data_IF_062539249197
#
_entry.id   IF_062539249197
#
_cell.length_a   1.000
_cell.length_b   1.000
_cell.length_c   1.000
_cell.angle_alpha   90.00
_cell.angle_beta   90.00
_cell.angle_gamma   90.00
#
_symmetry.space_group_name_H-M   'P 1'
#
loop_
_entity.id
_entity.type
_entity.pdbx_description
1 polymer ?
#
# COMPACT_ATOMS: atom_id res chain seq x y z
N UNK A 1 11.51 -1.90 12.81
CA UNK A 1 10.70 -1.35 12.69
C UNK A 1 10.04 -1.72 11.09
N UNK A 2 8.91 -2.22 10.97
CA UNK A 2 8.66 -2.79 9.45
C UNK A 2 8.30 -1.62 9.05
N UNK A 3 8.31 -1.29 7.24
CA UNK A 3 8.30 -0.32 6.59
C UNK A 3 6.86 -0.23 5.67
N UNK A 4 6.16 0.60 5.36
CA UNK A 4 5.43 0.67 4.13
C UNK A 4 6.25 1.68 2.93
N UNK A 5 5.72 1.53 1.82
CA UNK A 5 5.25 2.04 1.10
C UNK A 5 4.39 2.31 0.33
N UNK A 6 3.76 3.78 -0.54
CA UNK A 6 2.82 3.43 -2.01
C UNK A 6 3.39 3.81 -3.04
N UNK A 7 3.20 3.19 -3.89
CA UNK A 7 3.38 3.09 -5.27
C UNK A 7 2.42 3.80 -6.01
N UNK A 8 2.78 4.53 -6.58
CA UNK A 8 1.40 5.40 -7.73
C UNK A 8 2.25 4.41 -8.95
N UNK A 9 0.72 3.92 -9.32
CA UNK A 9 0.81 3.48 -10.92
C UNK A 9 0.05 3.57 -11.70
N UNK A 10 0.65 3.71 -12.99
CA UNK A 10 -0.15 5.02 -14.44
C UNK A 10 0.60 3.55 -15.55
N UNK A 11 -0.90 3.78 -16.76
CA UNK A 11 -1.01 3.40 -18.08
C UNK A 11 -0.74 1.75 -18.02
N UNK A 12 -1.18 1.53 -16.74
CA UNK A 12 -1.49 -0.20 -16.62
C UNK A 12 -3.11 -0.39 -17.60
N UNK A 13 -2.96 -1.09 -19.10
CA UNK A 13 -3.96 -1.63 -19.75
C UNK A 13 -5.17 -2.20 -19.27
N UNK A 14 -5.05 -2.60 -17.79
CA UNK A 14 -6.45 -3.16 -17.54
C UNK A 14 -6.74 -2.57 -16.28
N UNK A 15 -6.68 -1.09 -16.10
CA UNK A 15 -6.99 -0.04 -15.12
C UNK A 15 -7.77 1.43 -16.05
N UNK A 16 -8.91 1.41 -16.12
CA UNK A 16 -10.18 2.01 -16.24
C UNK A 16 -9.46 3.66 -16.34
N UNK A 17 -8.85 3.46 -14.85
CA UNK A 17 -9.09 4.90 -14.61
C UNK A 17 -7.19 5.22 -15.09
N UNK A 18 -6.38 4.85 -15.89
CA UNK A 18 -5.16 4.88 -15.62
C UNK A 18 -4.47 5.42 -14.68
N UNK A 19 -4.99 5.09 -13.30
CA UNK A 19 -3.70 5.69 -12.60
C UNK A 19 -4.51 4.63 -10.61
N UNK A 20 -3.83 4.32 -10.48
CA UNK A 20 -4.73 3.46 -9.13
C UNK A 20 -2.89 3.67 -8.14
N UNK A 21 -3.15 2.90 -6.99
CA UNK A 21 -1.93 3.19 -5.95
C UNK A 21 -1.98 1.67 -4.94
N UNK A 22 -0.65 1.45 -4.94
CA UNK A 22 -0.25 -0.03 -4.64
C UNK A 22 0.31 0.30 -3.45
N UNK A 23 -0.04 0.24 -1.91
CA UNK A 23 0.37 0.28 -0.39
C UNK A 23 1.14 -1.15 -0.44
N UNK A 24 2.09 -1.00 -0.04
CA UNK A 24 3.13 -2.25 0.04
C UNK A 24 3.22 -1.97 1.98
N UNK A 25 3.08 -3.25 2.92
CA UNK A 25 3.42 -3.36 4.07
C UNK A 25 4.55 -4.21 4.16
N UNK A 26 5.48 -4.00 4.46
CA UNK A 26 6.86 -4.81 4.38
C UNK A 26 6.99 -6.21 5.74
N UNK A 27 6.30 -7.17 5.07
CA UNK A 27 6.42 -8.47 5.50
C UNK A 27 7.34 -9.43 5.36
N UNK A 28 8.72 -10.12 5.74
CA UNK A 28 9.61 -10.68 6.57
C UNK A 28 10.67 -10.61 5.15
N UNK A 29 10.42 -11.17 3.92
CA UNK A 29 11.54 -11.30 2.35
C UNK A 29 10.63 -10.48 1.59
N UNK A 30 9.43 -10.17 1.70
CA UNK A 30 8.56 -10.00 0.94
C UNK A 30 7.95 -8.40 1.60
N UNK A 31 6.69 -8.11 0.29
CA UNK A 31 5.77 -6.82 0.82
C UNK A 31 4.04 -7.17 1.18
N UNK A 32 3.34 -7.49 2.17
CA UNK A 32 2.00 -7.72 1.49
C UNK A 32 1.44 -6.42 0.86
N UNK A 33 0.52 -6.63 0.29
CA UNK A 33 0.23 -5.47 -0.92
C UNK A 33 -1.22 -5.45 -1.00
N UNK A 34 -1.92 -4.29 -1.52
CA UNK A 34 -3.27 -3.55 -1.43
C UNK A 34 -3.11 -2.83 -3.00
N UNK A 35 -3.84 -2.83 -3.75
CA UNK A 35 -4.44 -1.82 -4.76
C UNK A 35 -5.22 -1.06 -3.72
N UNK A 36 -5.38 0.10 -4.07
CA UNK A 36 -6.22 1.41 -3.66
C UNK A 36 -6.48 2.22 -4.58
N UNK A 37 -7.45 2.74 -4.53
CA UNK A 37 -8.30 3.71 -5.89
C UNK A 37 -7.50 5.14 -5.85
N UNK A 38 -7.28 5.67 -4.27
CA UNK A 38 -6.81 7.12 -4.32
C UNK A 38 -5.40 6.75 -2.87
N UNK A 39 -4.95 7.93 -2.71
CA UNK A 39 -3.52 8.11 -1.77
C UNK A 39 -5.04 7.95 -0.55
N UNK A 40 -5.09 6.63 0.53
CA UNK A 40 -5.65 7.27 1.49
C UNK A 40 -5.04 8.00 2.44
N UNK A 41 -5.52 9.21 2.92
CA UNK A 41 -5.71 10.32 3.82
C UNK A 41 -6.42 10.44 5.22
N UNK A 42 -5.63 10.60 6.39
CA UNK A 42 -6.54 10.27 7.55
C UNK A 42 -7.95 11.03 8.61
N UNK A 43 -8.91 10.21 8.36
CA UNK A 43 -9.96 10.64 8.84
C UNK A 43 -10.34 11.06 7.11
N UNK A 44 -10.13 10.29 6.12
CA UNK A 44 -10.56 10.28 4.93
C UNK A 44 -11.60 9.08 4.68
N UNK A 45 -12.54 9.08 3.27
CA UNK A 45 -13.01 8.18 3.02
C UNK A 45 -12.72 7.02 3.09
N UNK A 46 -13.82 5.90 3.53
CA UNK A 46 -13.01 4.45 3.57
C UNK A 46 -13.07 3.88 1.82
N UNK A 47 -11.95 3.67 1.08
CA UNK A 47 -11.93 2.86 0.30
C UNK A 47 -12.06 1.41 0.07
N UNK A 48 -12.29 0.74 -1.20
CA UNK A 48 -11.60 -0.83 -1.54
C UNK A 48 -9.88 -0.74 -1.49
N UNK A 49 -9.69 -2.10 -0.81
CA UNK A 49 -8.57 -2.61 -0.58
C UNK A 49 -8.36 -3.87 -1.37
N UNK A 50 -8.33 -3.86 -2.58
CA UNK A 50 -8.08 -5.17 -3.25
C UNK A 50 -6.26 -6.00 -2.67
N UNK A 51 -6.48 -7.15 -2.42
CA UNK A 51 -4.79 -7.41 -2.11
C UNK A 51 -4.71 -8.02 -3.77
N UNK A 52 -3.49 -7.78 -3.19
CA UNK A 52 -2.36 -8.18 -4.37
C UNK A 52 -1.21 -9.75 -4.35
N UNK A 53 -0.52 -9.67 -5.21
CA UNK A 53 0.55 -10.34 -5.11
C UNK A 53 1.33 -10.48 -4.00
N UNK A 54 2.19 -11.02 -3.30
CA UNK A 54 2.86 -10.18 -2.55
C UNK A 54 4.69 -9.52 -3.40
N UNK A 55 4.57 -8.17 -3.13
CA UNK A 55 5.69 -7.39 -3.97
C UNK A 55 7.38 -7.45 -3.32
N UNK A 56 7.99 -7.27 -4.04
CA UNK A 56 9.34 -7.81 -3.72
C UNK A 56 9.71 -6.31 -2.58
N UNK A 57 10.43 -6.15 -2.11
CA UNK A 57 11.13 -5.51 -0.68
C UNK A 57 11.87 -4.52 -1.24
N UNK A 58 12.23 -4.54 -2.94
CA UNK A 58 13.32 -3.71 -3.48
C UNK A 58 12.17 -2.27 -4.02
N UNK A 59 10.98 -2.41 -4.02
CA UNK A 59 10.08 -1.72 -3.74
C UNK A 59 9.94 -0.61 -2.95
N UNK A 60 10.31 -0.63 -1.34
CA UNK A 60 10.57 -0.02 -0.05
C UNK A 60 11.47 1.01 0.02
N UNK A 61 12.58 0.67 -1.45
CA UNK A 61 13.40 1.84 -1.72
C UNK A 61 13.37 2.99 -2.76
N UNK A 62 13.69 4.15 -2.59
CA UNK A 62 13.56 5.08 -3.86
C UNK A 62 13.56 4.27 -5.55
N UNK A 63 12.31 4.47 -5.65
CA UNK A 63 12.34 3.45 -7.65
C UNK A 63 11.13 4.29 -8.41
N UNK A 64 11.76 4.26 -9.72
CA UNK A 64 10.15 4.47 -10.70
C UNK A 64 11.07 3.46 -11.90
N UNK A 65 10.01 2.77 -12.11
CA UNK A 65 10.90 1.81 -13.30
C UNK A 65 9.00 1.29 -13.96
N UNK A 66 9.75 1.14 -14.91
CA UNK A 66 8.42 0.37 -16.35
C UNK A 66 8.04 -0.98 -15.35
N UNK A 67 7.19 -1.45 -15.62
CA UNK A 67 6.03 -2.55 -15.21
C UNK A 67 6.46 -3.56 -16.48
N UNK A 68 6.89 -4.65 -15.96
CA UNK A 68 7.34 -5.78 -17.07
C UNK A 68 5.81 -5.84 -17.99
N UNK A 69 6.12 -6.62 -19.27
CA UNK A 69 4.79 -7.25 -20.04
C UNK A 69 3.85 -5.61 -20.36
N UNK A 70 4.79 -4.52 -20.45
CA UNK A 70 4.48 -3.48 -20.65
C UNK A 70 2.87 -2.99 -20.08
N UNK A 71 2.69 -3.07 -18.60
CA UNK A 71 1.98 -3.00 -17.72
C UNK A 71 1.77 -1.49 -17.06
N UNK A 72 2.57 -0.45 -17.99
CA UNK A 72 2.54 0.50 -16.91
C UNK A 72 3.84 1.04 -16.40
N UNK A 73 4.13 1.67 -15.58
CA UNK A 73 5.19 2.38 -14.80
C UNK A 73 4.93 2.57 -13.21
N UNK A 74 5.41 2.11 -12.28
CA UNK A 74 5.49 1.99 -10.98
C UNK A 74 6.40 2.83 -10.52
N UNK A 75 5.87 3.99 -9.78
CA UNK A 75 7.03 4.99 -9.02
C UNK A 75 6.95 5.34 -7.43
N UNK A 76 7.82 4.70 -6.19
CA UNK A 76 7.27 4.97 -5.30
C UNK A 76 7.20 6.54 -4.84
N UNK A 77 6.11 6.95 -4.26
CA UNK A 77 5.22 8.11 -4.19
C UNK A 77 5.63 8.37 -2.55
N UNK A 78 5.29 7.58 -1.77
CA UNK A 78 5.43 8.21 0.03
C UNK A 78 5.99 6.56 0.15
N UNK A 79 6.42 6.98 1.50
CA UNK A 79 6.99 6.02 2.54
C UNK A 79 6.89 6.33 3.62
N UNK A 80 7.40 5.14 4.83
CA UNK A 80 7.24 5.62 6.06
C UNK A 80 7.82 4.05 7.04
N UNK A 81 7.74 4.51 8.25
CA UNK A 81 7.50 3.11 9.41
C UNK A 81 6.18 2.93 9.89
N UNK A 82 6.33 1.42 10.48
CA UNK A 82 5.22 1.21 11.16
C UNK A 82 5.45 0.47 12.31
N UNK A 83 4.27 0.81 12.91
CA UNK A 83 4.16 -0.29 14.29
C UNK A 83 3.09 -1.43 14.03
N UNK A 84 2.88 -2.28 15.04
CA UNK A 84 1.93 -3.20 14.93
C UNK A 84 2.70 -4.49 13.70
N UNK A 85 1.62 -5.97 13.75
CA UNK A 85 2.51 -6.84 12.95
C UNK A 85 1.16 -7.09 12.02
N UNK A 86 1.25 -7.86 11.33
CA UNK A 86 0.29 -8.20 10.16
C UNK A 86 -0.01 -9.30 10.69
N UNK A 87 -1.71 -9.68 10.58
CA UNK A 87 -2.01 -10.76 11.13
C UNK A 87 -1.83 -11.79 9.91
N UNK A 88 -1.38 -13.33 10.57
CA UNK A 88 -0.83 -14.62 10.10
C UNK A 88 -1.79 -14.81 8.87
N UNK A 89 -2.82 -14.48 8.93
CA UNK A 89 -4.17 -15.11 8.47
C UNK A 89 -3.86 -13.47 6.57
N UNK A 90 -3.59 -13.82 5.69
CA UNK A 90 -3.94 -12.74 5.13
C UNK A 90 -5.12 -12.09 4.92
N UNK A 91 -6.25 -12.39 4.97
CA UNK A 91 -7.67 -12.22 4.70
C UNK A 91 -8.17 -11.09 5.99
N UNK A 92 -6.76 -11.93 7.04
CA UNK A 92 -7.20 -11.22 8.74
C UNK A 92 -7.55 -9.64 8.91
N UNK A 93 -7.88 -9.05 9.87
CA UNK A 93 -8.04 -7.50 9.71
C UNK A 93 -6.67 -6.98 10.05
N UNK A 94 -6.13 -5.91 9.22
CA UNK A 94 -4.83 -4.91 9.53
C UNK A 94 -5.12 -3.86 10.45
N UNK A 95 -4.92 -3.98 11.24
CA UNK A 95 -4.31 -2.21 12.09
C UNK A 95 -3.07 -2.25 12.87
N UNK A 96 -2.27 -0.83 12.27
CA UNK A 96 -1.18 -0.96 11.91
C UNK A 96 -0.97 0.66 12.53
N UNK A 97 -0.13 1.39 13.25
CA UNK A 97 0.22 2.93 13.55
C UNK A 97 1.14 3.29 12.38
N UNK A 98 0.83 4.19 11.54
CA UNK A 98 1.74 4.96 10.75
C UNK A 98 2.57 5.48 11.27
N UNK A 99 3.80 5.74 11.94
CA UNK A 99 4.28 6.45 12.73
C UNK A 99 4.92 7.66 12.34
N UNK A 100 5.92 7.56 11.09
CA UNK A 100 6.61 8.53 10.07
C UNK A 100 6.19 8.84 8.70
N UNK A 101 6.44 9.55 7.97
CA UNK A 101 6.34 9.59 6.36
C UNK A 101 4.93 10.63 6.22
N UNK A 102 4.95 10.26 4.84
CA UNK A 102 3.48 11.17 4.47
C UNK A 102 2.30 10.73 5.09
N UNK A 103 2.14 9.02 5.62
CA UNK A 103 0.77 8.58 5.65
C UNK A 103 1.23 8.77 7.31
N UNK A 104 0.13 8.95 8.03
CA UNK A 104 -0.09 9.14 9.18
C UNK A 104 -1.39 8.74 10.47
N UNK A 105 -1.16 7.71 11.35
CA UNK A 105 -1.97 7.25 11.88
C UNK A 105 -2.71 6.12 12.00
N UNK A 106 -3.71 5.61 12.04
CA UNK A 106 -3.86 4.10 12.76
C UNK A 106 -4.62 3.69 11.01
N UNK A 107 -3.80 2.64 10.27
CA UNK A 107 -4.31 2.14 9.27
C UNK A 107 -5.19 1.06 9.74
N UNK A 108 -6.27 1.15 8.77
CA UNK A 108 -7.20 -0.28 8.98
C UNK A 108 -7.33 -1.19 7.90
N UNK A 109 -7.35 -2.32 7.48
CA UNK A 109 -7.79 -2.80 6.53
C UNK A 109 -8.31 -3.91 6.79
N UNK A 110 -10.00 -3.52 7.07
CA UNK A 110 -11.16 -4.68 7.43
C UNK A 110 -12.36 -4.94 6.46
N UNK A 111 -12.26 -5.81 6.21
CA UNK A 111 -13.76 -6.20 5.48
C UNK A 111 -13.02 -5.47 3.76
N UNK A 112 -11.82 -5.81 3.33
CA UNK A 112 -11.41 -5.31 2.24
C UNK A 112 -11.84 -4.02 1.84
N UNK A 113 -11.36 -2.91 2.98
CA UNK A 113 -11.59 -1.86 3.15
C UNK A 113 -10.56 -1.03 3.68
N UNK A 114 -9.71 0.31 3.17
CA UNK A 114 -8.59 0.99 3.69
C UNK A 114 -9.53 1.69 4.09
N UNK A 115 -8.61 2.66 5.55
CA UNK A 115 -9.18 3.67 5.94
C UNK A 115 -7.92 3.95 6.90
N UNK A 116 -7.44 5.26 7.27
CA UNK A 116 -7.02 5.35 8.43
C UNK A 116 -7.48 6.63 8.86
N UNK A 117 -7.50 6.46 10.17
CA UNK A 117 -7.75 7.55 11.72
C UNK A 117 -6.59 8.20 12.01
N UNK A 118 -6.64 9.46 12.25
CA UNK A 118 -5.74 10.16 13.48
C UNK A 118 -5.92 9.05 14.88
N UNK A 119 -4.05 9.37 14.90
CA UNK A 119 -4.13 8.37 16.16
C UNK A 119 -4.28 9.15 17.44
#
# INVERSE_FOLDING_TARGET
>A
MARYALLRHTGAPDDPSGCHFDLLVEEGDHCRTWRLADVPTPNGISQPAMPLAPHRRVWLEPRSAAVSGNRGWAERVMAGTIEGELPPDPDGPVVLDLLDGELRGILRIIDGHCSITRA
#
